data_IF_416303828264
#
_entry.id   IF_416303828264
#
_cell.length_a   1.000
_cell.length_b   1.000
_cell.length_c   1.000
_cell.angle_alpha   90.00
_cell.angle_beta   90.00
_cell.angle_gamma   90.00
#
_symmetry.space_group_name_H-M   'P 1'
#
loop_
_entity.id
_entity.type
_entity.pdbx_description
1 polymer ?
#
# COMPACT_ATOMS: atom_id res chain seq x y z
N UNK A 1 1.99 8.49 -30.42
CA UNK A 1 1.40 8.28 -28.77
C UNK A 1 2.46 8.68 -27.95
N UNK A 2 2.72 10.14 -27.51
CA UNK A 2 3.50 10.38 -26.80
C UNK A 2 3.24 10.24 -25.12
N UNK A 3 4.00 9.23 -24.65
CA UNK A 3 4.17 8.46 -23.79
C UNK A 3 4.71 9.42 -22.74
N UNK A 4 3.90 10.17 -21.69
CA UNK A 4 4.94 11.23 -20.82
C UNK A 4 5.47 10.44 -19.93
N UNK A 5 6.91 9.90 -19.99
CA UNK A 5 7.48 9.43 -18.85
C UNK A 5 7.87 10.41 -18.04
N UNK A 6 7.57 10.42 -16.51
CA UNK A 6 7.72 11.36 -15.98
C UNK A 6 9.09 10.77 -15.16
N UNK A 7 9.88 11.27 -15.45
CA UNK A 7 11.43 10.74 -14.55
C UNK A 7 11.79 11.70 -13.27
N UNK A 8 12.18 10.70 -12.18
CA UNK A 8 12.75 11.85 -10.97
C UNK A 8 14.29 11.08 -11.53
N UNK A 9 15.38 12.00 -10.85
CA UNK A 9 16.42 11.64 -10.35
C UNK A 9 17.39 12.63 -8.98
N UNK A 10 17.51 11.87 -8.02
CA UNK A 10 17.34 11.93 -6.89
C UNK A 10 18.73 12.53 -6.87
N UNK A 11 19.07 13.78 -6.46
CA UNK A 11 19.70 14.70 -6.30
C UNK A 11 21.56 14.43 -5.87
N UNK A 12 21.20 12.83 -5.04
CA UNK A 12 22.24 12.39 -4.20
C UNK A 12 22.85 11.14 -4.22
N UNK A 13 21.82 10.34 -4.70
CA UNK A 13 21.91 8.98 -4.33
C UNK A 13 22.19 7.62 -6.05
N UNK A 14 23.45 7.75 -6.03
CA UNK A 14 23.70 7.24 -6.87
C UNK A 14 23.43 6.80 -8.28
N UNK A 15 23.26 7.68 -9.06
CA UNK A 15 22.67 8.06 -10.40
C UNK A 15 20.99 6.94 -10.59
N UNK A 16 20.61 6.92 -9.93
CA UNK A 16 19.26 5.84 -9.73
C UNK A 16 18.04 7.04 -10.13
N UNK A 17 17.68 6.95 -11.72
CA UNK A 17 16.51 7.49 -12.33
C UNK A 17 15.41 6.47 -12.24
N UNK A 18 14.22 6.91 -11.28
CA UNK A 18 13.02 6.31 -10.85
C UNK A 18 11.77 6.69 -12.57
N UNK A 19 11.42 5.90 -13.25
CA UNK A 19 10.28 6.52 -13.90
C UNK A 19 9.43 5.60 -13.80
N UNK A 20 7.75 6.18 -13.73
CA UNK A 20 6.98 5.84 -13.26
C UNK A 20 6.22 4.99 -15.08
N UNK A 21 5.95 4.17 -14.86
CA UNK A 21 5.29 3.55 -16.15
C UNK A 21 3.80 2.98 -16.29
N UNK A 22 2.74 2.44 -17.14
CA UNK A 22 1.42 1.85 -16.75
C UNK A 22 0.40 2.94 -16.55
N UNK A 23 0.03 4.17 -17.06
CA UNK A 23 -0.71 5.36 -16.62
C UNK A 23 -2.29 4.57 -17.10
N UNK A 24 -2.81 2.94 -17.34
CA UNK A 24 -4.31 3.05 -17.46
C UNK A 24 -5.06 3.54 -16.43
N UNK A 25 -4.46 3.31 -15.46
CA UNK A 25 -5.91 3.48 -14.05
C UNK A 25 -5.42 4.49 -13.26
N UNK A 26 -4.57 5.73 -13.98
CA UNK A 26 -4.43 6.35 -13.75
C UNK A 26 -5.58 7.72 -13.67
N UNK A 27 -5.85 8.22 -12.18
CA UNK A 27 -7.15 8.84 -12.42
C UNK A 27 -6.75 9.92 -11.24
N UNK A 28 -7.33 11.31 -11.65
CA UNK A 28 -7.69 12.46 -10.84
C UNK A 28 -8.48 12.48 -9.42
N UNK A 29 -7.81 12.09 -8.16
CA UNK A 29 -8.07 11.67 -7.10
C UNK A 29 -6.97 12.23 -6.05
N UNK A 30 -7.41 11.81 -4.82
CA UNK A 30 -6.60 12.32 -3.46
C UNK A 30 -5.46 11.00 -3.80
N UNK A 31 -4.08 12.70 -3.25
CA UNK A 31 -2.61 11.81 -3.42
C UNK A 31 -2.51 10.53 -2.80
N UNK A 32 -3.19 10.34 -1.55
CA UNK A 32 -3.28 9.17 -0.43
C UNK A 32 -4.17 8.03 -1.29
N UNK A 33 -4.49 7.97 -1.68
CA UNK A 33 -4.74 6.51 -3.06
C UNK A 33 -3.29 6.05 -3.26
N UNK A 34 -2.49 7.20 -4.03
CA UNK A 34 -1.37 6.53 -4.92
C UNK A 34 -0.41 5.70 -4.09
N UNK A 35 -0.36 6.31 -2.75
CA UNK A 35 0.30 5.63 -1.28
C UNK A 35 -0.40 4.32 -1.20
N UNK A 36 -1.87 4.92 -1.05
CA UNK A 36 -2.10 3.30 -0.31
C UNK A 36 -2.21 2.30 -1.39
N UNK A 37 -2.43 2.54 -2.65
CA UNK A 37 -2.02 1.37 -3.84
C UNK A 37 -1.01 0.69 -3.50
N UNK A 38 0.30 1.74 -3.41
CA UNK A 38 1.75 1.13 -3.31
C UNK A 38 1.52 0.35 -2.01
N UNK A 39 1.46 0.56 -1.11
CA UNK A 39 1.44 -0.01 0.13
C UNK A 39 0.30 -1.01 0.43
N UNK A 40 -0.59 -0.94 0.19
CA UNK A 40 -1.86 -2.20 -0.59
C UNK A 40 -0.45 -3.40 -1.27
N UNK A 41 -0.33 -2.83 -2.39
CA UNK A 41 0.67 -3.79 -3.19
C UNK A 41 1.47 -4.51 -2.92
N UNK A 42 2.59 -3.50 -1.93
CA UNK A 42 3.73 -4.24 -1.55
C UNK A 42 3.66 -5.02 -0.53
N UNK A 43 2.18 -4.62 0.57
CA UNK A 43 2.02 -5.67 1.16
C UNK A 43 1.37 -6.92 1.11
N UNK A 44 0.85 -7.43 -0.03
CA UNK A 44 0.29 -8.03 -0.08
C UNK A 44 1.21 -9.27 -1.16
N UNK A 45 2.10 -8.71 -1.58
CA UNK A 45 3.59 -8.64 -2.02
C UNK A 45 4.43 -9.67 -1.25
N UNK A 46 4.24 -8.77 0.38
CA UNK A 46 5.29 -9.38 1.35
C UNK A 46 4.87 -11.03 1.61
N UNK A 47 3.09 -10.30 1.83
CA UNK A 47 2.30 -11.78 2.56
C UNK A 47 2.56 -13.07 2.00
N UNK A 48 2.48 -12.75 0.26
CA UNK A 48 3.02 -14.12 -0.34
C UNK A 48 3.89 -14.63 -0.81
N UNK A 49 5.50 -13.80 -0.69
CA UNK A 49 6.50 -13.91 -0.71
C UNK A 49 7.57 -14.13 0.39
N UNK A 50 7.06 -13.40 1.65
CA UNK A 50 7.48 -13.90 3.08
C UNK A 50 8.77 -12.85 3.37
N UNK A 51 8.86 -11.58 2.16
CA UNK A 51 10.32 -11.13 2.29
C UNK A 51 10.52 -9.87 2.38
N UNK A 52 10.79 -9.83 4.07
CA UNK A 52 11.62 -8.61 4.57
C UNK A 52 11.83 -7.38 3.52
N UNK A 53 12.31 -7.73 2.68
CA UNK A 53 12.14 -6.34 1.32
C UNK A 53 10.95 -5.56 1.70
N UNK A 54 9.96 -6.42 1.41
CA UNK A 54 8.47 -5.51 0.97
C UNK A 54 8.44 -4.50 2.33
N UNK A 55 8.50 -5.08 3.44
CA UNK A 55 8.37 -3.96 4.92
C UNK A 55 9.17 -3.11 4.77
N UNK A 56 10.90 -3.31 4.33
CA UNK A 56 12.01 -2.35 4.05
C UNK A 56 11.60 -1.30 3.00
N UNK A 57 10.70 -1.98 2.29
CA UNK A 57 10.09 -0.46 1.05
C UNK A 57 9.26 0.34 0.99
N UNK A 58 8.04 -0.23 2.47
CA UNK A 58 7.01 0.37 2.88
C UNK A 58 7.42 1.33 3.51
N UNK A 59 8.44 1.10 4.46
CA UNK A 59 9.23 1.96 5.32
C UNK A 59 9.50 3.12 4.89
N UNK A 60 10.44 2.81 3.40
CA UNK A 60 11.24 3.60 3.03
C UNK A 60 10.40 4.97 2.33
N UNK A 61 9.15 4.27 1.28
CA UNK A 61 8.11 5.01 1.05
C UNK A 61 7.56 5.69 1.85
N UNK A 62 6.90 5.89 3.33
CA UNK A 62 6.47 6.07 4.18
C UNK A 62 7.57 7.25 4.45
N UNK A 63 8.80 6.84 5.01
CA UNK A 63 9.86 7.94 6.01
C UNK A 63 10.28 8.74 4.31
N UNK A 64 10.28 8.61 3.07
CA UNK A 64 10.85 9.65 2.13
C UNK A 64 9.54 10.87 1.40
N UNK A 65 7.87 10.03 1.86
CA UNK A 65 6.97 10.80 1.36
C UNK A 65 6.78 11.91 2.13
N UNK A 66 6.02 12.63 1.73
CA UNK A 66 5.71 13.95 2.53
C UNK A 66 5.37 13.73 3.83
N UNK A 67 4.96 14.82 4.72
CA UNK A 67 4.73 14.65 6.20
C UNK A 67 2.99 14.71 6.03
N UNK A 68 2.56 13.54 6.48
CA UNK A 68 1.16 13.43 6.90
C UNK A 68 0.77 14.17 8.08
N UNK A 69 -0.87 14.82 8.00
CA UNK A 69 -0.97 15.20 9.24
C UNK A 69 -2.14 13.81 10.42
N UNK A 70 -2.52 13.98 11.02
CA UNK A 70 -3.32 13.15 11.79
C UNK A 70 -4.62 12.24 10.93
N UNK A 71 -5.43 13.36 10.19
CA UNK A 71 -6.13 13.13 9.55
C UNK A 71 -6.10 12.27 8.27
N UNK A 72 -4.68 12.83 7.68
CA UNK A 72 -4.31 12.17 6.17
C UNK A 72 -3.95 11.08 6.17
N UNK A 73 -3.00 10.66 7.99
CA UNK A 73 -2.63 9.10 7.70
C UNK A 73 -4.00 8.34 8.03
N UNK A 74 -5.01 8.30 9.15
CA UNK A 74 -6.17 7.52 8.88
C UNK A 74 -7.28 7.53 8.02
N UNK A 75 -6.49 8.71 6.89
CA UNK A 75 -7.51 8.66 5.74
C UNK A 75 -6.83 7.43 4.82
N UNK A 76 -5.21 7.48 4.74
CA UNK A 76 -4.11 6.89 4.15
C UNK A 76 -4.37 5.31 4.54
N UNK A 77 -4.50 5.15 5.66
CA UNK A 77 -5.19 3.73 6.13
C UNK A 77 -6.53 3.24 5.85
N UNK A 78 -7.28 3.66 5.71
CA UNK A 78 -8.61 3.43 5.56
C UNK A 78 -8.30 3.12 3.96
N UNK A 79 -7.63 4.06 3.09
CA UNK A 79 -7.87 3.89 1.13
C UNK A 79 -6.85 2.49 1.09
N UNK A 80 -5.74 2.36 2.49
CA UNK A 80 -5.08 0.85 2.05
C UNK A 80 -5.94 -0.05 2.29
N UNK A 81 -7.09 -0.31 3.35
CA UNK A 81 -8.29 -1.35 3.63
C UNK A 81 -9.09 -1.68 2.58
N UNK A 82 -9.08 -0.83 1.86
CA UNK A 82 -10.10 -0.73 0.50
C UNK A 82 -9.39 -1.47 -0.56
N UNK A 83 -8.18 -1.02 -0.82
CA UNK A 83 -7.34 -1.57 -2.08
C UNK A 83 -6.95 -3.10 -1.45
N UNK A 84 -6.63 -3.46 -0.31
CA UNK A 84 -6.26 -4.76 0.42
C UNK A 84 -7.51 -5.71 0.06
N UNK A 85 -8.83 -4.79 -0.12
CA UNK A 85 -9.75 -5.43 -0.22
C UNK A 85 -10.22 -6.05 -1.74
N UNK A 86 -9.39 -5.11 -2.47
CA UNK A 86 -9.67 -5.78 -4.33
C UNK A 86 -8.68 -7.05 -4.50
N UNK A 87 -7.93 -7.29 -3.76
CA UNK A 87 -7.26 -8.23 -3.89
C UNK A 87 -7.53 -9.39 -3.52
N UNK A 88 -8.99 -9.52 -3.10
CA UNK A 88 -9.66 -10.96 -2.96
C UNK A 88 -10.00 -11.57 -4.48
N UNK A 89 -10.32 -10.19 -4.99
CA UNK A 89 -10.58 -10.63 -6.59
C UNK A 89 -9.57 -11.25 -7.56
N UNK A 90 -8.32 -10.74 -7.45
CA UNK A 90 -7.00 -10.80 -8.30
C UNK A 90 -6.75 -12.26 -7.97
N UNK A 91 -6.79 -12.68 -6.48
CA UNK A 91 -6.27 -14.17 -6.33
C UNK A 91 -6.91 -14.88 -7.27
N UNK A 92 -6.42 -15.75 -8.14
CA UNK A 92 -6.73 -16.69 -9.13
C UNK A 92 -7.01 -17.82 -7.66
N UNK A 93 -8.11 -18.70 -7.52
CA UNK A 93 -8.27 -19.80 -6.65
C UNK A 93 -8.05 -21.00 -7.58
N UNK A 94 -6.04 -21.25 -7.35
CA UNK A 94 -5.77 -21.96 -8.55
C UNK A 94 -5.58 -23.65 -7.34
N UNK A 95 -5.64 -23.75 -6.30
CA UNK A 95 -5.85 -24.47 -5.42
C UNK A 95 -6.24 -24.75 -4.35
N UNK A 96 -6.55 -26.43 -3.21
CA UNK A 96 -6.74 -26.32 -2.29
C UNK A 96 -5.68 -24.95 -0.96
N UNK A 97 -6.71 -24.12 -0.54
CA UNK A 97 -6.52 -23.37 0.36
C UNK A 97 -6.78 -21.88 0.40
N UNK A 98 -7.41 -21.40 -1.72
CA UNK A 98 -7.26 -20.23 -1.88
C UNK A 98 -8.71 -19.64 -1.49
N UNK A 99 -9.33 -20.00 -1.13
CA UNK A 99 -10.40 -19.21 -0.44
C UNK A 99 -10.43 -19.02 0.98
N UNK A 100 -9.30 -19.93 1.80
CA UNK A 100 -8.95 -19.62 2.91
C UNK A 100 -8.26 -17.98 2.76
N UNK A 101 -6.82 -18.18 1.85
CA UNK A 101 -6.93 -17.30 1.84
C UNK A 101 -7.08 -15.91 1.72
N UNK A 102 -8.36 -15.58 0.63
CA UNK A 102 -9.40 -14.35 0.26
C UNK A 102 -9.84 -14.39 1.24
N UNK A 103 -10.57 -15.13 1.82
CA UNK A 103 -11.64 -14.98 3.40
C UNK A 103 -10.24 -14.03 3.93
N UNK A 104 -9.00 -14.98 4.41
CA UNK A 104 -7.99 -14.10 5.46
C UNK A 104 -7.96 -13.10 5.28
N UNK A 105 -7.15 -12.36 4.16
CA UNK A 105 -6.78 -10.90 3.45
C UNK A 105 -7.97 -9.90 3.17
N UNK A 106 -9.20 -10.92 2.92
CA UNK A 106 -10.58 -9.95 3.09
C UNK A 106 -11.17 -9.23 4.44
N UNK A 107 -10.84 -10.69 5.52
CA UNK A 107 -10.78 -9.84 6.64
C UNK A 107 -9.97 -8.91 7.34
N UNK A 108 -8.60 -8.95 7.31
CA UNK A 108 -7.70 -8.11 7.56
C UNK A 108 -7.84 -6.67 6.75
N UNK A 109 -7.96 -7.17 5.52
CA UNK A 109 -8.83 -5.29 4.72
C UNK A 109 -9.44 -4.57 5.33
N UNK A 110 -11.05 -5.76 6.00
CA UNK A 110 -12.04 -4.83 6.44
C UNK A 110 -11.04 -4.20 8.06
N UNK A 111 -10.55 -4.84 8.79
CA UNK A 111 -10.11 -4.63 10.19
C UNK A 111 -9.26 -3.26 9.95
N UNK A 112 -8.36 -3.75 8.53
CA UNK A 112 -7.88 -1.75 8.61
C UNK A 112 -8.53 -0.87 8.31
N UNK A 113 -9.97 -1.08 7.79
CA UNK A 113 -10.70 -0.12 7.10
C UNK A 113 -11.23 0.27 8.28
N UNK A 114 -12.22 -0.44 9.14
CA UNK A 114 -12.72 0.22 10.52
C UNK A 114 -11.78 0.30 11.80
N UNK A 115 -10.39 -0.02 11.69
CA UNK A 115 -9.45 0.14 12.80
C UNK A 115 -9.26 1.90 12.26
N UNK A 116 -8.79 2.00 10.60
CA UNK A 116 -9.23 3.57 10.47
C UNK A 116 -10.02 4.79 10.36
N UNK A 117 -10.96 3.90 10.31
CA UNK A 117 -12.44 4.97 10.57
C UNK A 117 -12.58 5.36 12.22
N UNK A 118 -12.16 3.95 12.99
CA UNK A 118 -12.11 4.41 14.51
C UNK A 118 -10.67 5.10 14.92
N UNK A 119 -9.82 5.93 14.12
CA UNK A 119 -8.60 6.15 14.42
C UNK A 119 -8.08 5.43 15.38
N UNK A 120 -7.96 3.89 15.40
CA UNK A 120 -7.16 3.57 16.61
C UNK A 120 -6.06 3.27 15.97
N UNK A 121 -4.85 4.12 16.71
CA UNK A 121 -3.31 4.14 16.61
C UNK A 121 -2.87 3.47 16.96
N UNK A 122 -3.08 2.80 18.08
CA UNK A 122 -2.80 1.53 19.06
C UNK A 122 -2.46 0.19 18.34
N UNK A 123 -3.52 -0.35 17.51
CA UNK A 123 -4.13 -1.10 16.45
C UNK A 123 -2.88 -1.40 16.00
N UNK A 124 -2.66 -0.25 14.84
CA UNK A 124 -1.83 -0.13 13.65
C UNK A 124 0.03 0.12 14.10
N UNK A 125 0.21 0.85 15.16
CA UNK A 125 1.56 0.74 16.03
C UNK A 125 2.40 -1.03 16.02
N UNK A 126 0.83 -1.59 16.46
CA UNK A 126 1.75 -2.94 16.91
C UNK A 126 0.56 -3.73 16.01
N UNK A 127 1.08 -3.29 14.84
CA UNK A 127 0.25 -4.58 13.69
C UNK A 127 1.42 -4.38 12.48
N UNK A 128 0.92 -5.01 11.76
CA UNK A 128 1.62 -5.08 10.02
C UNK A 128 1.72 -4.03 9.68
N UNK A 129 1.04 -3.19 9.75
CA UNK A 129 1.08 -1.57 8.82
C UNK A 129 1.42 -0.46 9.74
N UNK A 130 2.17 -0.92 10.85
CA UNK A 130 3.11 0.04 11.76
C UNK A 130 3.73 1.07 11.20
N UNK A 131 4.08 1.13 9.49
CA UNK A 131 4.85 1.59 8.70
C UNK A 131 3.95 3.25 8.23
N UNK A 132 2.66 3.22 8.63
CA UNK A 132 1.72 4.30 8.30
C UNK A 132 1.95 5.05 9.43
N UNK A 133 1.93 4.84 10.64
CA UNK A 133 2.16 5.51 11.81
C UNK A 133 3.64 5.74 12.63
N UNK A 134 4.49 5.35 12.03
CA UNK A 134 5.97 5.52 12.48
C UNK A 134 6.74 6.70 12.32
#
# INVERSE_FOLDING_TARGET
MYSTLIQYTAENSNDITLCLVDWETCQFGSYLQDIARFIADVYVLSHFNGNDFSVQLMNGIMKGYRRLNGEEIFQLAAYTGILLLNWEFVIVDDGPGGNELKMTIAAFAANVFLKACGKDREWFKNGDLRCLFN
#
